data_IF_855999964590
#
_entry.id   IF_855999964590
#
_cell.length_a   1.000
_cell.length_b   1.000
_cell.length_c   1.000
_cell.angle_alpha   90.00
_cell.angle_beta   90.00
_cell.angle_gamma   90.00
#
_symmetry.space_group_name_H-M   'P 1'
#
loop_
_entity.id
_entity.type
_entity.pdbx_description
1 polymer ?
#
# COMPACT_ATOMS: atom_id res chain seq x y z
N UNK A 1 13.40 -18.59 -69.84
CA UNK A 1 14.47 -17.69 -70.06
C UNK A 1 12.59 -16.47 -69.85
N UNK A 2 12.52 -15.69 -68.88
CA UNK A 2 13.65 -15.26 -67.67
C UNK A 2 12.58 -13.97 -66.90
N UNK A 3 12.37 -14.53 -65.74
CA UNK A 3 11.73 -14.04 -64.32
C UNK A 3 11.30 -11.96 -64.86
N UNK A 4 10.32 -12.03 -64.24
CA UNK A 4 9.86 -10.46 -63.93
C UNK A 4 8.04 -10.61 -63.13
N UNK A 5 8.09 -11.22 -62.01
CA UNK A 5 7.51 -11.06 -61.02
C UNK A 5 8.14 -9.81 -60.28
N UNK A 6 7.15 -8.13 -60.97
CA UNK A 6 7.52 -7.24 -59.64
C UNK A 6 6.79 -7.33 -58.26
N UNK A 7 7.81 -7.72 -57.27
CA UNK A 7 7.48 -7.50 -56.10
C UNK A 7 7.61 -6.11 -55.37
N UNK A 8 6.36 -5.99 -55.43
CA UNK A 8 6.17 -4.32 -55.29
C UNK A 8 5.79 -4.67 -53.44
N UNK A 9 7.16 -4.22 -52.82
CA UNK A 9 8.17 -4.22 -51.43
C UNK A 9 6.75 -2.85 -50.49
N UNK A 10 5.53 -3.15 -50.32
CA UNK A 10 5.15 -2.56 -49.69
C UNK A 10 5.98 -2.76 -47.83
N UNK A 11 6.55 -1.69 -47.81
CA UNK A 11 7.23 -1.48 -46.31
C UNK A 11 6.39 -1.01 -45.35
N UNK A 12 5.21 -1.49 -44.57
CA UNK A 12 4.73 -1.24 -43.84
C UNK A 12 5.40 -0.78 -42.54
N UNK A 13 6.12 0.70 -42.88
CA UNK A 13 6.35 0.80 -41.20
C UNK A 13 5.44 1.54 -40.11
N UNK A 14 5.31 0.14 -39.51
CA UNK A 14 4.87 0.04 -37.99
C UNK A 14 5.16 1.01 -37.12
N UNK A 15 5.15 2.34 -37.31
CA UNK A 15 5.65 3.09 -36.02
C UNK A 15 4.74 2.67 -34.72
N UNK A 16 5.98 2.26 -34.08
CA UNK A 16 5.16 1.74 -32.81
C UNK A 16 5.43 3.08 -31.65
N UNK A 17 4.30 3.86 -31.82
CA UNK A 17 4.38 4.90 -30.52
C UNK A 17 4.06 4.35 -29.34
N UNK A 18 5.20 4.63 -28.85
CA UNK A 18 5.07 4.11 -27.34
C UNK A 18 4.62 5.02 -26.50
N UNK A 19 3.32 4.34 -26.00
CA UNK A 19 2.57 5.19 -25.34
C UNK A 19 2.90 5.30 -23.48
N UNK A 20 3.89 5.89 -23.73
CA UNK A 20 3.88 6.02 -22.01
C UNK A 20 2.97 6.32 -21.34
N UNK A 21 2.13 4.98 -20.58
CA UNK A 21 0.99 5.33 -19.79
C UNK A 21 1.49 6.11 -18.34
N UNK A 22 0.67 7.06 -18.09
CA UNK A 22 0.64 8.25 -16.75
C UNK A 22 0.94 7.12 -15.51
N UNK A 23 1.92 7.10 -14.99
CA UNK A 23 2.33 6.38 -13.51
C UNK A 23 0.91 7.13 -13.06
N UNK A 24 0.44 6.63 -12.64
CA UNK A 24 -0.83 6.53 -12.18
C UNK A 24 -0.40 7.19 -10.54
N UNK A 25 -0.99 8.35 -9.51
CA UNK A 25 -0.43 9.11 -8.54
C UNK A 25 -0.89 8.26 -7.47
N UNK A 26 0.03 7.65 -6.60
CA UNK A 26 0.18 7.16 -5.22
C UNK A 26 -1.42 7.64 -4.67
N UNK A 27 -2.43 6.97 -4.36
CA UNK A 27 -3.69 7.90 -3.64
C UNK A 27 -3.62 7.73 -2.06
N UNK A 28 -2.57 6.93 -1.69
CA UNK A 28 -2.12 6.80 -0.26
C UNK A 28 -0.53 6.66 0.25
N UNK A 29 0.11 7.61 -0.16
CA UNK A 29 1.36 7.50 -0.58
C UNK A 29 2.22 7.37 1.42
N UNK A 30 1.47 8.19 2.33
CA UNK A 30 1.79 7.79 3.95
C UNK A 30 1.25 6.47 4.63
N UNK A 31 0.59 5.58 3.87
CA UNK A 31 0.03 4.32 4.33
C UNK A 31 -1.36 4.66 5.13
N UNK A 32 -1.02 4.22 6.84
CA UNK A 32 -1.60 3.96 7.62
C UNK A 32 -2.60 4.83 8.11
N UNK A 33 -1.49 6.60 7.79
CA UNK A 33 -2.12 7.77 8.58
C UNK A 33 -2.90 8.16 7.06
N UNK A 34 -3.12 7.85 6.01
CA UNK A 34 -4.13 8.27 5.17
C UNK A 34 -5.51 7.78 5.00
N UNK A 35 -5.83 6.72 5.98
CA UNK A 35 -6.78 6.07 6.14
C UNK A 35 -7.18 6.09 7.44
N UNK A 36 -6.40 5.95 8.79
CA UNK A 36 -6.33 6.46 9.87
C UNK A 36 -6.30 7.44 10.21
N UNK A 37 -7.03 8.42 10.33
CA UNK A 37 -7.05 9.59 10.23
C UNK A 37 -8.42 10.37 11.01
N UNK A 38 -9.02 11.38 11.76
CA UNK A 38 -9.94 11.83 12.00
C UNK A 38 -10.77 13.05 10.67
N UNK A 39 -11.62 12.70 10.19
CA UNK A 39 -12.80 13.20 9.42
C UNK A 39 -13.54 14.09 9.84
N UNK A 40 -13.89 15.22 9.54
CA UNK A 40 -15.16 16.11 10.11
C UNK A 40 -16.08 15.57 9.98
N UNK A 41 -17.33 15.17 11.07
CA UNK A 41 -18.31 14.43 11.55
C UNK A 41 -18.45 13.29 11.18
N UNK A 42 -17.16 12.18 10.90
CA UNK A 42 -17.24 10.82 10.60
C UNK A 42 -16.51 10.38 12.33
N UNK A 43 -16.55 8.70 12.63
CA UNK A 43 -15.90 8.29 13.63
C UNK A 43 -14.75 8.39 13.44
N UNK A 44 -14.25 8.73 14.76
CA UNK A 44 -12.57 8.78 15.01
C UNK A 44 -11.68 7.57 14.49
N UNK A 45 -11.31 7.46 13.37
CA UNK A 45 -10.13 6.58 13.17
C UNK A 45 -8.53 6.57 12.94
N UNK A 46 -8.58 7.62 13.62
CA UNK A 46 -6.93 7.99 14.32
C UNK A 46 -6.13 6.66 15.20
N UNK A 47 -4.87 5.90 14.56
CA UNK A 47 -4.66 4.52 15.19
C UNK A 47 -4.50 4.75 17.35
N UNK A 48 -4.24 6.37 17.33
CA UNK A 48 -4.33 6.50 18.82
C UNK A 48 -5.81 6.09 19.38
N UNK A 49 -7.10 6.43 18.96
CA UNK A 49 -8.06 5.99 19.17
C UNK A 49 -8.80 4.64 19.21
N UNK A 50 -8.05 4.13 18.06
CA UNK A 50 -8.57 2.77 18.05
C UNK A 50 -7.81 1.88 18.94
N UNK A 51 -6.51 2.61 19.13
CA UNK A 51 -5.15 1.30 19.79
C UNK A 51 -5.90 1.81 21.47
N UNK A 52 -6.23 2.45 21.80
CA UNK A 52 -7.02 2.93 22.95
C UNK A 52 -8.17 1.89 23.74
N UNK A 53 -9.06 1.64 22.69
CA UNK A 53 -10.18 0.85 22.59
C UNK A 53 -9.56 -0.71 22.90
N UNK A 54 -8.47 -1.18 22.23
CA UNK A 54 -7.93 -2.20 22.86
C UNK A 54 -7.10 -2.26 24.19
N UNK A 55 -6.79 -1.32 24.76
CA UNK A 55 -6.16 -1.45 25.77
C UNK A 55 -4.69 -1.04 25.99
N UNK A 56 -3.80 -0.35 25.20
CA UNK A 56 -2.59 -0.35 24.23
C UNK A 56 -2.58 0.52 24.76
N UNK A 57 -0.85 0.62 26.08
CA UNK A 57 -0.39 1.51 25.95
C UNK A 57 -0.60 3.01 25.24
N UNK A 58 -0.13 4.46 25.79
CA UNK A 58 0.01 5.22 25.02
C UNK A 58 1.12 5.42 24.88
N UNK A 59 1.63 6.02 23.28
CA UNK A 59 2.39 6.16 22.59
C UNK A 59 3.03 7.83 22.27
N UNK A 60 3.12 8.44 23.40
CA UNK A 60 3.96 9.67 23.19
C UNK A 60 5.37 9.77 22.71
N UNK A 61 6.15 8.79 22.31
CA UNK A 61 7.24 8.87 21.74
C UNK A 61 7.23 8.46 20.09
N UNK A 62 6.14 7.83 19.57
CA UNK A 62 5.73 7.65 18.25
C UNK A 62 5.53 9.16 17.59
N UNK A 63 6.34 8.93 16.54
CA UNK A 63 6.77 9.72 15.50
C UNK A 63 6.33 10.21 14.05
N UNK A 64 6.73 8.44 13.52
CA UNK A 64 5.99 8.11 12.31
C UNK A 64 5.74 6.74 12.36
N UNK A 65 4.41 6.74 11.53
CA UNK A 65 3.78 5.67 11.47
C UNK A 65 3.92 4.50 10.20
N UNK A 66 4.09 3.50 9.90
CA UNK A 66 4.10 2.44 11.22
C UNK A 66 5.51 2.49 11.84
N UNK A 67 6.46 2.97 11.15
CA UNK A 67 8.56 2.66 11.64
C UNK A 67 8.66 2.73 13.24
N UNK A 68 7.52 3.18 13.87
CA UNK A 68 8.07 3.57 15.51
C UNK A 68 6.97 2.09 15.95
N UNK A 69 6.31 1.67 15.43
CA UNK A 69 5.90 0.53 16.02
C UNK A 69 6.73 -0.89 16.32
N UNK A 70 7.69 -0.79 15.62
CA UNK A 70 8.21 -1.82 15.19
C UNK A 70 9.70 -1.43 16.47
N UNK A 71 9.34 -0.76 17.68
CA UNK A 71 9.83 -0.93 18.69
C UNK A 71 9.23 -1.63 19.88
N UNK A 72 8.60 -2.18 20.23
CA UNK A 72 7.58 -2.99 20.24
C UNK A 72 7.13 -4.24 19.79
N UNK A 73 6.79 -4.16 18.58
CA UNK A 73 6.58 -5.18 17.55
C UNK A 73 7.21 -5.45 17.29
N UNK A 74 8.36 -6.19 17.71
CA UNK A 74 9.83 -6.21 16.35
C UNK A 74 9.46 -7.73 16.05
N UNK A 75 10.13 -8.43 15.24
CA UNK A 75 10.32 -9.70 14.97
C UNK A 75 10.57 -10.66 15.61
N UNK A 76 11.68 -10.36 16.61
CA UNK A 76 11.58 -11.25 17.88
C UNK A 76 11.12 -11.71 18.83
N UNK A 77 9.82 -10.98 19.11
CA UNK A 77 8.70 -11.32 19.86
C UNK A 77 8.00 -12.25 19.06
N UNK A 78 6.84 -13.22 20.08
CA UNK A 78 6.59 -14.31 19.55
C UNK A 78 5.22 -13.97 18.05
N UNK A 79 5.04 -14.78 17.36
CA UNK A 79 4.80 -14.75 15.59
C UNK A 79 3.34 -13.84 16.10
N UNK A 80 2.68 -14.36 16.60
CA UNK A 80 1.16 -13.06 17.68
C UNK A 80 1.15 -11.88 17.46
N UNK A 81 2.55 -11.89 18.24
CA UNK A 81 3.22 -10.14 18.41
C UNK A 81 3.66 -9.43 17.32
N UNK A 82 4.45 -10.14 16.30
CA UNK A 82 5.08 -9.60 15.55
C UNK A 82 3.88 -8.60 14.41
N UNK A 83 4.29 -7.10 14.59
CA UNK A 83 3.88 -6.20 13.93
C UNK A 83 3.03 -6.60 11.96
N UNK A 84 4.06 -7.00 11.75
CA UNK A 84 3.32 -7.56 10.79
C UNK A 84 2.54 -8.80 10.00
N UNK A 85 2.24 -9.65 10.57
CA UNK A 85 1.15 -11.06 11.43
C UNK A 85 0.02 -10.04 11.37
N UNK A 86 -0.03 -9.04 13.11
CA UNK A 86 -1.28 -8.46 13.27
C UNK A 86 -1.72 -7.92 12.30
N UNK A 87 -0.56 -6.78 11.82
CA UNK A 87 -1.63 -5.74 10.52
C UNK A 87 -2.31 -6.30 9.71
N UNK A 88 -1.98 -7.47 8.94
CA UNK A 88 -2.74 -8.34 7.94
C UNK A 88 -3.61 -8.98 8.63
N UNK A 89 -3.44 -9.76 9.39
CA UNK A 89 -4.91 -10.38 10.35
C UNK A 89 -6.00 -8.91 10.84
N UNK A 90 -5.85 -8.50 11.36
CA UNK A 90 -6.52 -6.79 11.64
C UNK A 90 -7.33 -6.58 10.69
N UNK A 91 -6.57 -6.69 9.19
CA UNK A 91 -7.27 -5.63 7.80
C UNK A 91 -7.61 -6.72 7.27
N UNK A 92 -7.82 -8.17 7.22
CA UNK A 92 -8.33 -9.32 6.57
C UNK A 92 -9.27 -9.85 7.42
N UNK A 93 -9.55 -9.61 8.82
CA UNK A 93 -10.23 -10.17 9.66
C UNK A 93 -11.36 -9.94 8.98
N UNK A 94 -12.81 -10.90 9.38
CA UNK A 94 -13.98 -10.72 8.43
C UNK A 94 -13.96 -10.30 7.42
N UNK A 95 -13.43 -10.40 6.38
CA UNK A 95 -13.58 -9.91 5.33
C UNK A 95 -14.84 -9.30 4.33
N UNK A 96 -15.56 -9.78 4.85
CA UNK A 96 -17.62 -9.05 4.51
C UNK A 96 -17.91 -7.97 5.48
N UNK A 97 -16.78 -7.70 6.21
CA UNK A 97 -16.80 -6.54 7.01
C UNK A 97 -15.82 -5.76 7.17
N UNK A 98 -14.91 -5.83 7.25
CA UNK A 98 -14.07 -5.11 7.38
C UNK A 98 -13.59 -4.10 5.96
N UNK A 99 -13.51 -2.92 6.28
CA UNK A 99 -13.27 -1.99 5.27
C UNK A 99 -12.72 -2.02 4.58
N UNK A 100 -11.52 -2.70 5.24
CA UNK A 100 -10.06 -2.73 3.96
C UNK A 100 -10.43 -3.56 2.83
N UNK A 101 -11.08 -4.59 2.82
CA UNK A 101 -11.11 -5.79 2.08
C UNK A 101 -12.57 -5.24 1.13
N UNK A 102 -13.66 -4.44 1.97
CA UNK A 102 -14.89 -4.26 1.18
C UNK A 102 -14.95 -2.51 0.05
N UNK A 103 -14.30 -2.15 0.89
CA UNK A 103 -14.07 -0.72 0.26
C UNK A 103 -12.89 -0.84 -0.53
N UNK A 104 -11.59 -0.94 0.10
CA UNK A 104 -10.32 -0.63 -0.33
C UNK A 104 -9.92 -1.90 -0.94
N UNK A 105 -11.10 -3.09 -1.70
CA UNK A 105 -10.13 -4.12 -2.39
C UNK A 105 -9.14 -5.32 -1.85
N UNK A 106 -8.72 -4.63 -0.53
CA UNK A 106 -7.51 -5.30 -0.46
C UNK A 106 -6.22 -5.07 -0.34
N UNK A 107 -6.29 -4.27 -1.75
CA UNK A 107 -4.79 -4.02 -2.20
C UNK A 107 -3.78 -3.50 -1.66
N UNK A 108 -3.05 -4.38 -1.80
CA UNK A 108 -1.40 -4.42 -1.09
C UNK A 108 -1.03 -2.90 -0.97
N UNK A 109 -0.88 -2.05 -2.19
CA UNK A 109 -0.26 -0.93 -2.56
C UNK A 109 -0.72 0.18 -1.60
N UNK A 110 -1.75 0.34 -0.72
CA UNK A 110 -1.83 0.81 0.13
C UNK A 110 -1.57 0.77 1.28
N UNK A 111 -0.82 -0.18 1.13
CA UNK A 111 -0.07 0.12 2.70
C UNK A 111 1.96 0.03 2.18
N UNK A 112 1.79 -0.77 1.04
CA UNK A 112 3.76 -0.88 0.42
C UNK A 112 3.59 -0.23 -0.73
N UNK A 113 4.88 0.31 -0.61
CA UNK A 113 5.50 0.53 -2.05
C UNK A 113 6.07 -0.76 -2.72
N UNK A 114 6.40 -0.31 -4.03
CA UNK A 114 7.32 -1.70 -4.61
C UNK A 114 8.96 -0.94 -4.77
N UNK A 115 9.64 -1.24 -4.35
CA UNK A 115 11.25 -1.17 -4.83
C UNK A 115 11.63 -1.90 -5.71
N UNK A 116 11.56 -1.23 -7.27
CA UNK A 116 11.66 -1.37 -8.32
C UNK A 116 12.69 -2.37 -8.99
N UNK A 117 13.92 -1.94 -7.96
CA UNK A 117 14.83 -2.43 -8.43
C UNK A 117 15.28 -3.82 -7.87
N UNK A 118 15.18 -4.26 -6.62
CA UNK A 118 14.72 -5.34 -5.93
C UNK A 118 13.59 -6.30 -6.14
N UNK A 119 12.94 -5.89 -6.28
CA UNK A 119 11.22 -6.42 -6.07
C UNK A 119 10.51 -6.12 -4.49
N UNK A 120 10.94 -5.43 -3.41
CA UNK A 120 11.05 -5.64 -2.37
C UNK A 120 9.30 -4.71 -1.93
N UNK A 121 8.85 -5.17 -1.53
CA UNK A 121 7.55 -4.36 -0.94
C UNK A 121 8.37 -3.71 0.79
N UNK A 122 8.64 -2.50 0.33
CA UNK A 122 8.35 -1.59 1.55
C UNK A 122 7.24 -1.23 2.21
N UNK A 123 7.04 -1.14 3.54
CA UNK A 123 6.12 -0.27 4.21
C UNK A 123 6.22 0.80 4.21
N UNK A 124 4.84 1.79 3.60
CA UNK A 124 5.08 3.01 3.69
C UNK A 124 4.75 4.02 5.06
N UNK A 125 5.30 4.87 5.20
CA UNK A 125 5.36 5.06 6.63
C UNK A 125 4.86 6.92 6.68
N UNK A 126 4.38 7.59 7.65
CA UNK A 126 3.79 8.91 7.49
C UNK A 126 4.33 9.84 8.77
N UNK A 127 3.56 11.04 9.09
CA UNK A 127 3.85 11.53 9.96
C UNK A 127 2.55 11.15 10.79
N UNK A 128 2.96 11.17 12.28
CA UNK A 128 2.03 11.17 13.52
C UNK A 128 0.81 11.95 13.35
N UNK A 129 -0.89 11.81 13.39
CA UNK A 129 -1.65 12.61 13.06
C UNK A 129 -2.67 12.73 14.12
N UNK A 130 -2.05 12.78 15.17
CA UNK A 130 -2.92 13.10 16.61
C UNK A 130 -1.98 13.60 17.48
#
# INVERSE_FOLDING_TARGET
MKDRVRVFSLAVITALLATTAPVQADEYPQGCVDCHKQEPGKTNLTLNALLAQIGHPKLPKVKKVPTSCGGCHASDEGEENQFAHMIHQIHFDVPKANLFTTRFGGDCLHCHAMDADSGEALVKSGPRNW
#
